data_IF_941501154410
#
_entry.id   IF_941501154410
#
_cell.length_a   1.000
_cell.length_b   1.000
_cell.length_c   1.000
_cell.angle_alpha   90.00
_cell.angle_beta   90.00
_cell.angle_gamma   90.00
#
_symmetry.space_group_name_H-M   'P 1'
#
loop_
_entity.id
_entity.type
_entity.pdbx_description
1 polymer ?
#
# COMPACT_ATOMS: atom_id res chain seq x y z
N UNK A 1 13.87 4.03 13.82
CA UNK A 1 13.52 4.15 12.59
C UNK A 1 13.92 2.97 12.24
N UNK A 2 12.47 2.37 11.23
CA UNK A 2 13.08 1.21 10.40
C UNK A 2 12.97 1.21 9.02
N UNK A 3 13.48 0.94 8.08
CA UNK A 3 13.12 1.32 6.85
C UNK A 3 13.22 2.22 6.17
N UNK A 4 14.19 3.32 7.04
CA UNK A 4 14.09 5.03 6.77
C UNK A 4 15.37 5.10 5.70
N UNK A 5 16.33 4.07 4.65
CA UNK A 5 17.06 4.61 4.47
C UNK A 5 16.60 4.19 3.06
N UNK A 6 16.04 5.49 2.02
CA UNK A 6 15.37 4.67 0.74
C UNK A 6 16.05 4.81 -0.09
N UNK A 7 17.65 4.98 -0.04
CA UNK A 7 18.46 4.55 -1.28
C UNK A 7 18.99 2.72 -1.29
N UNK A 8 18.17 1.76 -0.66
CA UNK A 8 18.39 0.76 -0.09
C UNK A 8 16.74 -0.08 -0.80
N UNK A 9 17.11 -1.33 -1.49
CA UNK A 9 15.65 -2.22 -1.52
C UNK A 9 15.29 -3.01 -0.32
N UNK A 10 14.29 -3.02 0.16
CA UNK A 10 13.63 -3.24 1.02
C UNK A 10 12.89 -4.36 0.80
N UNK A 11 12.58 -5.68 1.39
CA UNK A 11 11.69 -6.43 1.26
C UNK A 11 11.02 -7.48 2.70
N UNK A 12 9.98 -7.56 2.54
CA UNK A 12 9.43 -7.83 4.07
C UNK A 12 7.87 -8.28 3.49
N UNK A 13 7.98 -10.09 4.15
CA UNK A 13 7.09 -11.09 4.45
C UNK A 13 6.20 -10.74 5.01
N UNK A 14 4.97 -10.02 5.47
CA UNK A 14 4.27 -9.76 6.42
C UNK A 14 3.89 -11.07 7.12
N UNK A 15 3.45 -12.06 6.37
CA UNK A 15 3.45 -13.45 6.63
C UNK A 15 4.08 -14.02 7.94
N UNK A 16 5.58 -13.70 7.80
CA UNK A 16 6.45 -13.73 8.54
C UNK A 16 6.34 -12.80 9.54
N UNK A 17 5.90 -11.90 9.75
CA UNK A 17 6.42 -10.85 10.92
C UNK A 17 5.23 -11.47 12.24
N UNK A 18 5.66 -10.94 13.58
CA UNK A 18 4.86 -11.12 14.03
C UNK A 18 3.43 -9.66 14.79
N UNK A 19 2.58 -9.57 15.38
CA UNK A 19 2.42 -8.22 15.05
C UNK A 19 2.61 -7.97 16.41
N UNK A 20 2.61 -6.49 16.30
CA UNK A 20 3.11 -5.48 17.61
C UNK A 20 2.22 -4.76 17.86
N UNK A 21 1.08 -4.96 18.86
CA UNK A 21 0.50 -3.48 19.86
C UNK A 21 0.41 -2.65 19.16
N UNK A 22 -1.15 -1.69 19.43
CA UNK A 22 -0.60 0.03 18.73
C UNK A 22 -1.33 0.07 20.23
N UNK A 23 -0.57 1.45 20.49
CA UNK A 23 -1.23 2.11 21.66
C UNK A 23 -3.07 2.50 21.79
N UNK A 24 -3.39 1.97 21.01
CA UNK A 24 -5.14 2.01 21.04
C UNK A 24 -5.75 0.54 21.10
N UNK A 25 -6.03 0.40 22.28
CA UNK A 25 -7.03 -1.62 22.14
C UNK A 25 -7.50 -2.02 21.14
N UNK A 26 -7.18 -3.24 21.18
CA UNK A 26 -7.60 -3.79 19.85
C UNK A 26 -7.26 -3.93 18.97
N UNK A 27 -5.85 -2.88 18.32
CA UNK A 27 -5.42 -2.45 17.34
C UNK A 27 -4.25 -2.89 17.07
N UNK A 28 -3.56 -3.62 16.26
CA UNK A 28 -2.16 -4.34 16.08
C UNK A 28 -1.52 -4.05 15.18
N UNK A 29 -0.11 -3.92 14.45
CA UNK A 29 0.55 -3.40 13.83
C UNK A 29 1.58 -4.32 12.82
N UNK A 30 1.84 -4.49 11.57
CA UNK A 30 3.17 -5.23 11.03
C UNK A 30 3.92 -4.21 10.22
N UNK A 31 5.28 -3.26 11.29
CA UNK A 31 5.78 -2.03 10.58
C UNK A 31 6.12 -2.11 9.38
N UNK A 32 6.38 -2.08 8.62
CA UNK A 32 7.19 -2.24 6.99
C UNK A 32 8.15 -1.02 7.56
N UNK A 33 7.59 0.64 7.00
CA UNK A 33 8.75 1.30 7.14
C UNK A 33 8.08 2.46 7.97
N UNK A 34 9.06 3.18 9.02
CA UNK A 34 8.49 4.16 10.18
C UNK A 34 10.12 5.03 10.66
N UNK A 35 9.40 6.23 10.73
CA UNK A 35 10.48 7.37 11.29
C UNK A 35 10.75 7.56 12.38
N UNK A 36 9.46 7.32 13.13
CA UNK A 36 9.42 7.17 14.58
C UNK A 36 8.17 6.34 15.39
N UNK A 37 8.11 6.77 16.30
CA UNK A 37 6.79 5.23 16.73
C UNK A 37 5.97 5.70 16.68
N UNK A 38 5.29 7.12 16.49
CA UNK A 38 3.56 7.18 16.62
C UNK A 38 3.10 8.66 15.60
N UNK A 39 4.23 9.12 14.99
CA UNK A 39 4.53 10.50 14.31
C UNK A 39 5.36 10.13 13.19
N UNK A 40 5.13 11.18 12.20
CA UNK A 40 5.82 11.62 10.73
C UNK A 40 5.71 9.76 9.56
N UNK A 41 6.41 9.82 8.67
CA UNK A 41 6.33 8.72 7.88
C UNK A 41 6.50 7.18 8.41
N UNK A 42 5.41 6.69 8.04
CA UNK A 42 4.94 5.12 8.02
C UNK A 42 4.31 4.33 6.82
N UNK A 43 4.54 3.31 6.80
CA UNK A 43 3.71 2.18 6.03
C UNK A 43 3.52 1.39 6.98
N UNK A 44 2.50 0.16 7.42
CA UNK A 44 2.52 -0.54 7.70
C UNK A 44 1.17 -1.51 7.27
N UNK A 45 1.11 -2.62 7.63
CA UNK A 45 -0.05 -3.71 7.61
C UNK A 45 -0.77 -3.28 9.18
N UNK A 46 -1.89 -3.12 9.28
CA UNK A 46 -2.99 -2.46 10.04
C UNK A 46 -3.87 -3.35 11.04
N UNK A 47 -4.16 -3.85 11.44
CA UNK A 47 -5.55 -4.93 11.83
C UNK A 47 -6.19 -4.41 12.84
N UNK A 48 -6.90 -4.21 12.90
CA UNK A 48 -8.40 -4.00 13.98
C UNK A 48 -9.61 -5.10 14.20
N UNK A 49 -9.29 -5.35 15.51
CA UNK A 49 -10.47 -6.54 16.16
C UNK A 49 -11.79 -5.71 15.91
N UNK A 50 -12.75 -7.06 16.00
CA UNK A 50 -13.63 -6.46 15.72
C UNK A 50 -14.44 -5.53 17.09
N UNK A 51 -14.93 -4.56 16.51
CA UNK A 51 -15.34 -3.27 17.58
C UNK A 51 -14.12 -2.10 18.22
N UNK A 52 -12.60 -2.57 17.56
CA UNK A 52 -11.90 -1.64 18.08
C UNK A 52 -12.06 -0.49 17.07
N UNK A 53 -11.72 0.26 17.76
CA UNK A 53 -11.41 1.62 17.26
C UNK A 53 -10.68 2.81 17.81
N UNK A 54 -10.15 3.95 16.94
CA UNK A 54 -9.41 5.06 16.94
C UNK A 54 -9.87 6.58 17.75
N UNK A 55 -9.38 6.72 18.74
CA UNK A 55 -9.44 7.98 18.89
C UNK A 55 -9.50 9.06 17.65
N UNK A 56 -10.10 10.04 16.99
CA UNK A 56 -10.18 11.08 16.49
C UNK A 56 -8.80 11.67 16.61
N UNK A 57 -7.93 11.49 15.12
CA UNK A 57 -6.57 12.06 15.11
C UNK A 57 -6.80 12.36 13.51
N UNK A 58 -5.64 13.28 13.03
CA UNK A 58 -5.30 14.40 12.19
C UNK A 58 -3.91 13.61 11.16
N UNK A 59 -4.10 14.02 9.83
CA UNK A 59 -3.25 13.42 9.06
C UNK A 59 -2.64 14.50 8.19
N UNK A 60 -1.46 14.86 9.27
CA UNK A 60 -0.84 16.16 8.34
C UNK A 60 -0.40 16.41 7.25
N UNK A 61 0.28 15.39 6.53
CA UNK A 61 0.52 14.93 5.56
C UNK A 61 0.25 13.70 4.87
N UNK A 62 -1.40 13.30 4.59
CA UNK A 62 -2.06 12.94 4.60
C UNK A 62 -2.09 11.47 4.62
N UNK A 63 -3.26 10.47 4.45
CA UNK A 63 -3.52 8.87 4.63
C UNK A 63 -3.70 7.94 3.44
N UNK A 64 -2.99 7.23 3.31
CA UNK A 64 -3.19 6.19 1.73
C UNK A 64 -3.34 4.92 2.29
N UNK A 65 -4.96 3.98 2.32
CA UNK A 65 -5.15 2.73 2.91
C UNK A 65 -5.71 2.14 1.78
N UNK A 66 -5.50 0.99 1.91
CA UNK A 66 -5.98 0.15 1.08
C UNK A 66 -6.66 -1.43 2.12
N UNK A 67 -8.25 -1.45 1.94
CA UNK A 67 -8.39 -2.16 2.81
C UNK A 67 -8.32 -3.55 2.14
N UNK A 68 -7.74 -4.89 3.06
CA UNK A 68 -6.67 -5.63 2.86
C UNK A 68 -8.48 -6.83 3.00
N UNK A 69 -8.57 -6.96 4.33
CA UNK A 69 -9.50 -8.00 4.48
C UNK A 69 -10.86 -7.09 5.63
N UNK A 70 -12.08 -7.43 5.90
CA UNK A 70 -12.82 -6.67 6.93
C UNK A 70 -13.68 -5.68 6.06
N UNK A 71 -13.94 -5.02 7.13
CA UNK A 71 -14.81 -3.69 6.55
C UNK A 71 -14.08 -2.56 7.87
N UNK A 72 -13.15 -1.33 7.23
CA UNK A 72 -12.95 0.05 7.83
C UNK A 72 -14.00 0.95 7.50
N UNK A 73 -14.22 1.50 8.93
CA UNK A 73 -15.30 2.56 8.87
C UNK A 73 -14.95 3.93 9.71
N UNK A 74 -15.61 5.22 8.97
CA UNK A 74 -15.38 6.16 9.85
C UNK A 74 -17.10 6.76 9.89
N UNK A 75 -17.14 8.25 10.16
CA UNK A 75 -18.63 8.75 9.98
C UNK A 75 -18.40 9.17 8.84
N UNK A 76 -17.97 9.23 7.75
CA UNK A 76 -18.54 9.00 6.24
C UNK A 76 -18.68 8.18 5.61
N UNK A 77 -18.82 6.76 6.45
CA UNK A 77 -19.62 5.54 5.47
C UNK A 77 -18.30 4.16 5.81
N UNK A 78 -18.78 3.23 5.36
CA UNK A 78 -18.08 1.69 5.38
C UNK A 78 -17.25 1.69 4.77
N UNK A 79 -16.22 0.89 4.54
CA UNK A 79 -15.14 0.71 3.64
C UNK A 79 -15.03 -1.09 3.29
N UNK A 80 -15.21 -1.84 2.96
CA UNK A 80 -15.02 -2.88 3.24
C UNK A 80 -13.64 -3.28 2.37
N UNK A 81 -13.34 -4.60 2.38
CA UNK A 81 -12.16 -5.39 1.58
C UNK A 81 -12.01 -4.73 0.13
N UNK A 82 -11.12 -4.30 -0.19
CA UNK A 82 -11.18 -4.04 -1.59
C UNK A 82 -11.30 -2.16 -2.10
N UNK A 83 -11.52 -1.46 -0.83
CA UNK A 83 -11.58 -0.16 -0.77
C UNK A 83 -10.34 0.71 -0.77
N UNK A 84 -10.16 1.40 -1.89
CA UNK A 84 -8.58 2.28 -2.14
C UNK A 84 -8.87 3.82 -1.52
N UNK A 85 -8.41 4.19 -0.13
CA UNK A 85 -8.82 5.64 0.24
C UNK A 85 -7.21 6.44 -0.09
N UNK A 86 -7.76 7.79 0.47
CA UNK A 86 -6.66 8.67 0.38
C UNK A 86 -7.42 9.96 0.84
N UNK A 87 -6.78 10.30 2.12
CA UNK A 87 -7.24 11.22 2.75
C UNK A 87 -5.97 12.57 2.70
N UNK A 88 -6.29 13.58 2.31
CA UNK A 88 -5.31 14.61 1.58
C UNK A 88 -4.51 15.18 3.34
N UNK A 89 -3.86 15.51 3.22
CA UNK A 89 -2.94 16.99 4.45
C UNK A 89 -3.88 17.69 4.82
N UNK A 90 -3.69 17.15 6.45
CA UNK A 90 -4.70 18.31 6.99
C UNK A 90 -6.24 17.75 7.40
N UNK A 91 -6.49 16.59 6.59
CA UNK A 91 -7.45 15.85 7.08
C UNK A 91 -7.52 14.64 8.27
N UNK A 92 -8.83 14.63 8.77
CA UNK A 92 -8.62 13.91 9.70
C UNK A 92 -9.90 12.93 10.23
N UNK A 93 -9.88 11.95 10.57
CA UNK A 93 -11.11 10.85 11.08
C UNK A 93 -11.22 10.35 12.79
N UNK A 94 -12.24 9.30 13.12
CA UNK A 94 -11.88 8.45 14.24
C UNK A 94 -12.31 7.37 13.89
N UNK A 95 -11.68 6.89 13.19
CA UNK A 95 -11.78 5.13 12.44
C UNK A 95 -11.75 4.16 13.63
N UNK A 96 -12.85 3.17 12.71
CA UNK A 96 -13.27 2.05 13.63
C UNK A 96 -13.35 0.66 13.00
N UNK A 97 -13.70 -0.52 13.44
CA UNK A 97 -14.00 -1.96 12.60
C UNK A 97 -14.94 -2.73 13.40
N UNK A 98 -16.42 -2.59 12.85
CA UNK A 98 -17.57 -3.17 13.96
C UNK A 98 -17.02 -5.13 13.58
N UNK A 99 -16.56 -5.28 12.35
CA UNK A 99 -16.34 -6.90 12.50
C UNK A 99 -14.77 -7.42 12.51
N UNK A 100 -13.73 -6.30 12.58
CA UNK A 100 -12.44 -5.95 12.20
C UNK A 100 -11.81 -5.84 10.85
N UNK A 101 -10.57 -5.47 10.71
CA UNK A 101 -10.49 -5.21 9.19
C UNK A 101 -8.82 -5.56 9.37
N UNK A 102 -8.05 -5.61 8.04
CA UNK A 102 -6.96 -5.69 7.88
C UNK A 102 -6.82 -4.48 6.97
N UNK A 103 -5.58 -3.98 7.11
CA UNK A 103 -5.08 -2.36 6.01
C UNK A 103 -3.83 -2.29 5.65
N UNK A 104 -3.62 -1.92 4.17
CA UNK A 104 -2.41 -1.73 4.08
C UNK A 104 -2.72 -0.04 4.20
N UNK A 105 -1.60 0.65 5.19
CA UNK A 105 -1.72 2.02 5.70
C UNK A 105 -0.44 2.69 5.48
N UNK A 106 -0.47 4.09 4.50
CA UNK A 106 0.86 5.01 4.50
C UNK A 106 0.51 6.35 5.36
N UNK A 107 1.16 6.66 6.05
CA UNK A 107 1.11 7.92 6.88
C UNK A 107 2.10 8.79 6.47
N UNK A 108 1.82 10.46 6.43
CA UNK A 108 2.50 11.37 6.18
C UNK A 108 3.43 11.38 4.70
N UNK A 109 3.26 10.64 3.83
CA UNK A 109 4.09 10.87 2.49
C UNK A 109 2.88 11.79 1.59
N UNK A 110 2.46 12.00 1.49
CA UNK A 110 1.83 13.19 0.38
C UNK A 110 2.47 14.10 -0.12
N UNK A 111 2.48 15.05 -0.68
CA UNK A 111 3.19 16.19 -1.41
C UNK A 111 2.01 16.83 -0.58
N UNK A 112 2.24 18.18 -0.04
CA UNK A 112 1.18 18.82 0.62
C UNK A 112 0.01 19.85 -0.48
N UNK A 113 0.67 19.46 -1.49
CA UNK A 113 -0.46 20.53 -2.39
C UNK A 113 -0.95 19.35 -3.53
N UNK A 114 -1.42 17.54 -2.88
CA UNK A 114 -2.17 16.60 -3.48
C UNK A 114 -3.09 16.79 -2.46
N UNK A 115 -4.42 17.29 -2.74
CA UNK A 115 -4.99 17.55 -1.44
C UNK A 115 -6.44 16.92 -2.30
N UNK A 116 -6.35 15.43 -3.14
CA UNK A 116 -7.12 14.68 -4.03
C UNK A 116 -7.76 13.77 -2.70
N UNK A 117 -9.13 13.85 -2.47
CA UNK A 117 -9.68 12.82 -1.78
C UNK A 117 -10.28 12.15 -2.68
N UNK A 118 -9.90 10.35 -2.30
CA UNK A 118 -10.38 9.81 -3.22
C UNK A 118 -10.31 8.24 -2.65
N UNK A 119 -11.67 7.61 -3.25
CA UNK A 119 -12.47 6.29 -2.53
C UNK A 119 -12.82 5.75 -3.87
N UNK A 120 -12.23 4.40 -3.71
CA UNK A 120 -12.64 3.59 -5.09
C UNK A 120 -12.40 2.55 -4.42
N UNK A 121 -13.69 1.58 -5.00
CA UNK A 121 -13.90 0.43 -4.78
C UNK A 121 -13.68 -0.62 -5.96
N UNK A 122 -12.21 -1.06 -5.45
CA UNK A 122 -11.84 -2.17 -6.97
C UNK A 122 -12.23 -3.28 -6.94
N UNK A 123 -13.11 -3.40 -6.33
CA UNK A 123 -13.67 -5.11 -6.45
C UNK A 123 -14.71 -4.94 -7.93
N UNK A 124 -15.08 -3.71 -8.08
CA UNK A 124 -15.88 -3.33 -9.24
C UNK A 124 -15.21 -1.64 -10.01
N UNK A 125 -14.11 -1.28 -9.95
CA UNK A 125 -13.05 -0.86 -10.42
C UNK A 125 -13.12 -1.39 -12.27
N UNK A 126 -12.63 -0.06 -12.93
CA UNK A 126 -12.07 -0.83 -14.26
C UNK A 126 -10.93 -1.07 -14.87
N UNK A 127 -10.66 -2.39 -15.37
CA UNK A 127 -9.48 -2.47 -15.71
C UNK A 127 -9.27 -2.27 -17.07
N UNK A 128 -8.02 -1.60 -17.48
CA UNK A 128 -7.52 -1.03 -18.20
C UNK A 128 -5.90 -2.18 -19.00
N UNK A 129 -6.02 -2.51 -20.26
CA UNK A 129 -5.14 -2.92 -21.03
C UNK A 129 -3.94 -2.13 -20.47
N UNK A 130 -2.33 -3.39 -19.97
CA UNK A 130 -1.29 -2.42 -19.71
C UNK A 130 -0.77 -2.67 -20.75
N UNK A 131 0.84 -2.90 -20.51
CA UNK A 131 2.17 -3.41 -21.66
C UNK A 131 1.95 -4.68 -21.76
N UNK A 132 2.05 -5.48 -22.63
CA UNK A 132 2.14 -6.89 -23.17
C UNK A 132 0.21 -7.34 -22.44
N UNK A 133 0.30 -8.59 -21.55
CA UNK A 133 -0.67 -9.23 -20.93
C UNK A 133 -1.41 -8.68 -19.60
N UNK A 134 -0.40 -7.55 -19.54
CA UNK A 134 -1.14 -6.94 -17.83
C UNK A 134 -2.36 -5.65 -18.18
N UNK A 135 -3.14 -5.92 -17.05
CA UNK A 135 -3.89 -5.37 -16.65
C UNK A 135 -3.81 -4.24 -15.98
N UNK A 136 -4.48 -2.58 -15.71
CA UNK A 136 -3.93 -2.02 -15.14
C UNK A 136 -5.51 -1.58 -14.08
N UNK A 137 -5.42 -1.02 -13.27
CA UNK A 137 -6.97 -0.36 -12.79
C UNK A 137 -5.86 1.11 -12.03
N UNK A 138 -5.81 2.19 -12.62
CA UNK A 138 -5.35 3.10 -11.94
C UNK A 138 -6.35 4.17 -10.46
N UNK A 139 -5.14 3.94 -9.45
CA UNK A 139 -5.74 4.39 -8.54
C UNK A 139 -5.70 6.12 -7.96
N UNK A 140 -4.53 6.71 -8.16
CA UNK A 140 -4.33 7.97 -8.61
C UNK A 140 -3.43 8.34 -8.95
N UNK A 141 -2.97 9.62 -9.52
CA UNK A 141 -1.81 10.18 -9.98
C UNK A 141 -1.65 11.55 -9.64
N UNK A 142 -0.61 12.19 -9.17
CA UNK A 142 -0.15 13.29 -8.83
C UNK A 142 1.29 13.47 -9.51
N UNK A 143 1.68 14.57 -10.11
CA UNK A 143 3.29 14.81 -10.75
C UNK A 143 3.61 13.28 -11.49
N UNK A 144 4.58 12.81 -10.69
CA UNK A 144 5.16 11.81 -11.11
C UNK A 144 4.84 10.15 -10.43
N UNK A 145 4.11 10.73 -9.51
CA UNK A 145 3.44 9.53 -8.18
C UNK A 145 2.05 9.19 -9.32
N UNK A 146 2.60 7.62 -9.26
CA UNK A 146 1.41 6.88 -9.67
C UNK A 146 0.87 5.55 -8.80
N UNK A 147 -0.25 5.32 -8.59
CA UNK A 147 -0.42 4.25 -7.90
C UNK A 147 -1.07 3.44 -8.85
N UNK A 148 -1.30 2.48 -8.98
CA UNK A 148 -2.66 1.14 -9.38
C UNK A 148 -2.21 0.54 -8.85
N UNK A 149 -3.54 -0.92 -9.05
CA UNK A 149 -3.34 -2.04 -9.13
C UNK A 149 -2.83 -2.68 -10.67
N UNK A 150 -2.03 -3.79 -10.18
CA UNK A 150 -1.43 -4.38 -11.31
C UNK A 150 -1.96 -6.26 -11.60
N UNK A 151 -2.38 -6.16 -12.37
CA UNK A 151 -3.03 -7.72 -12.41
C UNK A 151 -2.11 -8.25 -13.78
N UNK A 152 -1.24 -9.45 -13.24
CA UNK A 152 -0.50 -10.28 -14.18
C UNK A 152 -1.24 -11.57 -14.88
N UNK A 153 -1.51 -11.97 -15.97
CA UNK A 153 -1.61 -13.57 -16.33
C UNK A 153 -0.49 -14.23 -16.02
N UNK A 154 -0.93 -15.96 -15.82
CA UNK A 154 -0.34 -16.64 -15.43
C UNK A 154 0.97 -16.31 -16.80
N UNK A 155 2.30 -16.85 -16.29
CA UNK A 155 3.43 -16.79 -17.03
C UNK A 155 3.83 -15.41 -17.89
N UNK A 156 3.15 -14.44 -17.32
CA UNK A 156 3.51 -13.32 -18.22
C UNK A 156 5.04 -12.80 -17.98
N UNK A 157 5.82 -12.18 -18.87
CA UNK A 157 7.12 -11.74 -17.96
C UNK A 157 7.10 -10.21 -18.66
N UNK A 158 7.52 -9.40 -18.25
CA UNK A 158 7.33 -7.76 -18.57
C UNK A 158 9.15 -7.91 -18.99
N UNK A 159 9.13 -6.71 -19.68
CA UNK A 159 10.68 -6.46 -20.25
C UNK A 159 11.75 -5.56 -18.83
N UNK A 160 13.13 -5.46 -18.72
CA UNK A 160 13.79 -5.14 -17.87
C UNK A 160 13.04 -3.64 -18.33
N UNK A 161 12.97 -2.67 -16.98
CA UNK A 161 12.62 -1.22 -17.06
C UNK A 161 13.39 -0.72 -15.51
N UNK A 162 13.53 0.61 -15.64
CA UNK A 162 13.69 1.20 -14.22
C UNK A 162 12.52 2.11 -13.70
N UNK A 163 12.81 2.27 -12.65
CA UNK A 163 11.25 3.25 -11.26
C UNK A 163 12.50 4.73 -11.33
N UNK A 164 11.88 5.46 -11.97
CA UNK A 164 12.19 6.83 -11.57
C UNK A 164 11.10 7.62 -10.58
N UNK A 165 11.95 7.90 -9.20
CA UNK A 165 11.61 8.28 -8.17
C UNK A 165 10.49 7.30 -7.21
N UNK A 166 12.04 5.66 -7.49
CA UNK A 166 11.36 4.20 -7.23
C UNK A 166 10.11 3.85 -7.20
N UNK A 167 10.00 2.55 -6.49
CA UNK A 167 8.91 1.69 -6.28
C UNK A 167 8.44 1.16 -5.01
N UNK A 168 7.15 0.98 -4.77
CA UNK A 168 6.99 -0.06 -3.69
C UNK A 168 5.91 -0.53 -4.02
N UNK A 169 5.65 -2.35 -3.98
CA UNK A 169 4.84 -2.81 -4.39
C UNK A 169 4.48 -3.66 -2.78
N UNK A 170 3.19 -4.28 -2.96
CA UNK A 170 2.41 -5.29 -1.89
C UNK A 170 1.51 -5.81 -2.94
N UNK A 171 2.35 -7.34 -2.86
CA UNK A 171 1.66 -8.61 -3.37
C UNK A 171 0.39 -8.99 -2.66
N UNK A 172 -0.96 -8.55 -3.55
CA UNK A 172 -2.19 -9.14 -3.16
C UNK A 172 -3.30 -10.63 -2.98
N UNK A 173 -2.53 -11.28 -4.06
CA UNK A 173 -2.61 -12.46 -4.54
C UNK A 173 -1.50 -13.08 -5.10
N UNK A 174 -1.26 -14.04 -5.12
CA UNK A 174 0.27 -14.86 -5.77
C UNK A 174 1.15 -14.72 -5.66
N UNK A 175 1.94 -15.18 -6.69
CA UNK A 175 3.74 -14.83 -6.16
C UNK A 175 4.46 -14.01 -7.36
N UNK A 176 4.78 -12.73 -6.97
CA UNK A 176 5.75 -11.77 -7.82
C UNK A 176 7.13 -12.44 -7.96
N UNK A 177 8.12 -12.25 -9.27
CA UNK A 177 9.20 -12.80 -8.96
C UNK A 177 10.35 -11.59 -9.59
N UNK A 178 11.42 -11.56 -9.86
CA UNK A 178 12.44 -11.13 -10.44
C UNK A 178 13.88 -11.54 -10.23
N UNK A 179 14.72 -11.14 -10.93
CA UNK A 179 16.42 -12.08 -11.00
C UNK A 179 16.87 -12.02 -9.66
N UNK A 180 16.23 -11.17 -8.36
CA UNK A 180 16.63 -11.11 -7.03
C UNK A 180 15.94 -12.26 -6.54
N UNK A 181 14.45 -12.50 -6.97
CA UNK A 181 13.95 -13.08 -5.63
C UNK A 181 12.36 -13.31 -6.19
N UNK A 182 11.78 -14.13 -5.40
CA UNK A 182 10.01 -14.37 -5.21
C UNK A 182 9.16 -13.85 -4.28
N UNK A 183 8.20 -13.59 -4.45
CA UNK A 183 7.74 -12.66 -3.70
C UNK A 183 6.09 -13.02 -3.43
N UNK A 184 6.02 -14.11 -2.62
CA UNK A 184 4.33 -14.37 -2.33
C UNK A 184 3.28 -13.35 -1.73
N UNK A 185 2.19 -13.67 -1.81
CA UNK A 185 1.03 -13.20 -1.04
C UNK A 185 1.87 -12.22 0.20
N UNK A 186 1.31 -10.93 0.70
CA UNK A 186 1.83 -10.68 1.79
C UNK A 186 3.06 -10.37 2.00
N UNK A 187 4.03 -9.94 1.12
CA UNK A 187 5.04 -9.54 0.45
C UNK A 187 4.92 -8.14 0.14
N UNK A 188 5.86 -7.00 1.07
CA UNK A 188 5.77 -5.67 0.97
C UNK A 188 7.14 -5.23 0.35
N UNK A 189 7.57 -4.62 -0.20
CA UNK A 189 8.89 -4.27 -1.47
C UNK A 189 8.93 -2.83 -1.81
N UNK A 190 10.25 -2.27 -1.20
CA UNK A 190 10.49 -0.98 -1.60
C UNK A 190 11.94 -0.76 -2.53
N UNK A 191 12.03 -0.36 -3.81
CA UNK A 191 13.03 -0.42 -4.32
C UNK A 191 13.37 1.18 -4.85
N UNK A 192 14.87 1.46 -4.67
CA UNK A 192 15.17 2.89 -4.81
C UNK A 192 15.00 3.71 -6.20
N UNK A 193 15.23 4.67 -5.91
CA UNK A 193 14.90 5.19 -7.27
C UNK A 193 15.82 4.99 -8.06
N UNK A 194 15.83 5.10 -9.52
CA UNK A 194 16.71 4.54 -10.46
C UNK A 194 17.14 2.88 -10.65
N UNK A 195 16.05 1.95 -9.74
CA UNK A 195 16.29 0.51 -9.22
C UNK A 195 15.68 0.21 -10.62
N UNK A 196 16.32 -1.06 -11.43
CA UNK A 196 16.09 -1.98 -12.13
C UNK A 196 16.11 -3.12 -11.98
N UNK A 197 14.92 -4.06 -12.45
CA UNK A 197 14.59 -5.55 -12.75
C UNK A 197 13.78 -5.90 -13.85
N UNK A 198 13.59 -6.72 -13.73
CA UNK A 198 12.96 -7.90 -15.06
C UNK A 198 12.01 -8.46 -14.35
N UNK A 199 10.68 -7.86 -14.40
CA UNK A 199 9.61 -8.89 -13.39
C UNK A 199 8.91 -9.86 -14.37
N UNK A 200 8.50 -11.08 -13.76
CA UNK A 200 7.85 -11.85 -14.15
C UNK A 200 6.98 -12.42 -13.10
N UNK A 201 5.45 -13.35 -13.82
CA UNK A 201 4.53 -14.35 -12.36
C UNK A 201 5.26 -15.45 -13.28
N UNK A 202 4.90 -16.64 -12.68
CA UNK A 202 4.37 -17.76 -12.81
C UNK A 202 2.49 -18.49 -13.01
N UNK A 203 2.27 -17.88 -12.05
CA UNK A 203 0.82 -18.06 -12.13
C UNK A 203 -0.02 -16.25 -11.69
N UNK A 204 -1.29 -16.30 -12.07
CA UNK A 204 -1.95 -15.25 -12.30
C UNK A 204 -1.46 -14.49 -10.86
N UNK A 205 -1.47 -13.25 -10.66
CA UNK A 205 -0.66 -11.92 -9.42
C UNK A 205 -1.38 -10.70 -9.29
N UNK A 206 -1.89 -10.03 -8.47
CA UNK A 206 -1.93 -9.16 -8.21
C UNK A 206 -1.38 -8.65 -7.23
N UNK A 207 -0.91 -6.87 -7.40
CA UNK A 207 -0.09 -6.16 -6.97
C UNK A 207 -0.49 -4.73 -6.82
N UNK A 208 -0.75 -4.22 -5.76
CA UNK A 208 -0.67 -3.00 -6.01
C UNK A 208 0.95 -1.77 -6.12
N UNK A 209 0.74 -1.26 -6.45
CA UNK A 209 1.91 -0.70 -6.55
C UNK A 209 2.06 0.95 -6.71
N UNK A 210 2.97 1.59 -6.36
CA UNK A 210 3.42 2.90 -6.27
C UNK A 210 4.97 3.24 -6.97
N UNK A 211 4.56 4.13 -7.93
CA UNK A 211 6.28 4.70 -8.37
C UNK A 211 5.99 6.01 -8.41
N UNK A 212 7.43 6.31 -8.68
CA UNK A 212 7.64 8.06 -8.73
C UNK A 212 7.84 9.17 -7.19
N UNK A 213 7.68 8.35 -6.30
CA UNK A 213 7.10 9.36 -4.64
C UNK A 213 8.50 9.18 -3.74
N UNK A 214 9.48 8.17 -3.77
CA UNK A 214 10.69 8.27 -3.30
C UNK A 214 11.19 9.52 -3.71
N UNK A 215 11.98 9.73 -2.28
CA UNK A 215 13.32 11.18 -2.98
C UNK A 215 14.71 10.67 -3.44
N UNK A 216 14.81 11.54 -4.30
CA UNK A 216 16.20 10.92 -5.14
C UNK A 216 17.15 12.13 -5.01
#
# INVERSE_FOLDING_TARGET
MLNMDFSRKVVVRTNEQEWAPSPSGGVARKPLARKEAERGHATSVVRYEPGASFNRHEHPLGEEILVLDGVFSDANGDYPAGTYLRNPPGSGHAPFSKPGCTLLVKLHQFNERDQATVQIDTRNGDWLPGMGGLEVMPLHEFEHEHVALVKWPANEKFQPHRHFGGEEIFVLSGEFCDEHGRYPEGTWMRSPHMSQHHPFVEQETVIWVKTGHLPF
#
